data_IF_009473536622
#
_entry.id   IF_009473536622
#
_cell.length_a   1.000
_cell.length_b   1.000
_cell.length_c   1.000
_cell.angle_alpha   90.00
_cell.angle_beta   90.00
_cell.angle_gamma   90.00
#
_symmetry.space_group_name_H-M   'P 1'
#
loop_
_entity.id
_entity.type
_entity.pdbx_description
1 polymer ?
#
# COMPACT_ATOMS: atom_id res chain seq x y z
N UNK A 1 3.08 -25.24 2.29
CA UNK A 1 3.54 -24.12 2.66
C UNK A 1 4.96 -23.40 2.33
N UNK A 2 5.20 -22.69 2.06
CA UNK A 2 6.55 -21.73 0.99
C UNK A 2 7.23 -20.81 1.99
N UNK A 3 8.15 -22.02 2.98
CA UNK A 3 8.70 -21.19 4.25
C UNK A 3 9.80 -19.96 3.86
N UNK A 4 10.32 -19.77 2.42
CA UNK A 4 10.92 -18.99 1.95
C UNK A 4 10.57 -18.02 1.33
N UNK A 5 9.47 -17.92 0.65
CA UNK A 5 8.83 -16.82 0.31
C UNK A 5 8.69 -15.72 0.86
N UNK A 6 9.63 -14.47 0.05
CA UNK A 6 9.50 -13.31 0.86
C UNK A 6 8.53 -12.06 -0.20
N UNK A 7 8.52 -12.82 -1.69
CA UNK A 7 8.29 -11.78 -2.57
C UNK A 7 6.98 -12.80 -3.42
N UNK A 8 5.68 -11.78 -3.29
CA UNK A 8 4.58 -12.37 -4.00
C UNK A 8 4.05 -11.69 -5.27
N UNK A 9 4.45 -11.22 -6.54
CA UNK A 9 4.18 -11.11 -7.79
C UNK A 9 3.07 -11.63 -8.33
N UNK A 10 1.91 -10.62 -8.41
CA UNK A 10 0.37 -11.09 -8.82
C UNK A 10 -0.09 -9.84 -10.28
N UNK A 11 1.02 -9.71 -11.36
CA UNK A 11 0.72 -8.85 -12.00
C UNK A 11 -0.18 -9.01 -13.06
N UNK A 12 -0.95 -8.18 -13.28
CA UNK A 12 -2.12 -8.10 -14.41
C UNK A 12 -3.22 -9.36 -14.15
N UNK A 13 -3.55 -9.83 -12.88
CA UNK A 13 -4.21 -10.66 -12.79
C UNK A 13 -5.56 -9.75 -12.79
N UNK A 14 -6.22 -10.14 -13.66
CA UNK A 14 -7.51 -9.22 -13.89
C UNK A 14 -8.63 -9.73 -13.11
N UNK A 15 -8.82 -11.10 -12.99
CA UNK A 15 -9.87 -11.39 -12.11
C UNK A 15 -9.75 -11.65 -10.40
N UNK A 16 -8.53 -11.30 -9.97
CA UNK A 16 -7.65 -11.47 -9.09
C UNK A 16 -8.67 -10.13 -7.99
N UNK A 17 -9.50 -11.05 -7.12
CA UNK A 17 -10.28 -10.22 -6.51
C UNK A 17 -10.06 -9.69 -5.03
N UNK A 18 -9.45 -10.56 -4.37
CA UNK A 18 -8.69 -10.41 -3.09
C UNK A 18 -8.10 -11.05 -2.89
N UNK A 19 -6.41 -10.43 -2.30
CA UNK A 19 -5.35 -11.06 -1.26
C UNK A 19 -5.90 -11.91 0.14
N UNK A 20 -5.22 -13.17 -0.79
CA UNK A 20 -5.64 -13.96 0.45
C UNK A 20 -4.94 -13.63 2.08
N UNK A 21 -4.99 -14.48 2.80
CA UNK A 21 -4.13 -14.05 3.75
C UNK A 21 -2.54 -14.65 3.60
N UNK A 22 -1.99 -13.79 4.14
CA UNK A 22 -0.51 -13.71 3.36
C UNK A 22 0.43 -14.55 4.74
N UNK A 23 1.40 -15.34 4.54
CA UNK A 23 2.13 -15.46 5.52
C UNK A 23 2.95 -15.02 6.56
N UNK A 24 3.41 -14.55 7.31
CA UNK A 24 4.34 -13.51 8.01
C UNK A 24 5.51 -13.45 7.17
N UNK A 25 6.16 -14.52 6.55
CA UNK A 25 7.00 -14.61 5.85
C UNK A 25 7.77 -13.74 4.80
N UNK A 26 6.22 -13.10 3.84
CA UNK A 26 6.31 -12.10 3.07
C UNK A 26 6.24 -10.69 3.47
N UNK A 27 7.44 -10.12 2.63
CA UNK A 27 7.74 -8.72 2.73
C UNK A 27 7.40 -8.01 1.91
N UNK A 28 6.88 -8.38 0.54
CA UNK A 28 6.75 -7.57 -0.53
C UNK A 28 5.50 -8.40 -1.38
N UNK A 29 4.53 -7.62 -1.60
CA UNK A 29 3.82 -7.92 -2.93
C UNK A 29 3.38 -6.70 -3.84
N UNK A 30 3.65 -7.26 -4.93
CA UNK A 30 3.01 -6.68 -6.23
C UNK A 30 1.65 -6.90 -6.97
N UNK A 31 1.25 -6.49 -6.74
CA UNK A 31 -0.47 -7.04 -7.52
C UNK A 31 -1.01 -5.91 -8.61
N UNK A 32 0.20 -5.17 -9.31
CA UNK A 32 -0.36 -4.04 -9.97
C UNK A 32 -0.97 -4.94 -11.41
N UNK A 33 -1.57 -4.04 -12.09
CA UNK A 33 -3.03 -3.92 -12.90
C UNK A 33 -3.82 -5.14 -12.90
N UNK A 34 -3.90 -4.99 -10.94
CA UNK A 34 -5.19 -5.97 -11.03
C UNK A 34 -6.70 -5.10 -10.99
N UNK A 35 -7.09 -5.29 -11.86
CA UNK A 35 -8.27 -4.38 -12.29
C UNK A 35 -9.54 -4.75 -11.29
N UNK A 36 -9.91 -5.85 -11.57
CA UNK A 36 -11.09 -6.48 -10.42
C UNK A 36 -10.49 -6.66 -8.46
N UNK A 37 -9.33 -6.19 -8.22
CA UNK A 37 -8.59 -6.12 -6.54
C UNK A 37 -9.65 -5.30 -5.84
N UNK A 38 -10.21 -5.74 -4.80
CA UNK A 38 -10.83 -4.91 -3.59
C UNK A 38 -10.23 -5.81 -2.60
N UNK A 39 -10.39 -5.00 -1.81
CA UNK A 39 -9.79 -5.50 -0.10
C UNK A 39 -10.29 -4.99 1.06
N UNK A 40 -10.50 -6.10 1.71
CA UNK A 40 -11.10 -5.89 2.72
C UNK A 40 -10.40 -5.66 4.19
N UNK A 41 -9.71 -4.56 4.33
CA UNK A 41 -8.41 -4.32 5.59
C UNK A 41 -7.82 -5.69 5.95
N UNK A 42 -7.09 -5.86 4.84
CA UNK A 42 -6.36 -7.42 5.07
C UNK A 42 -4.95 -7.49 5.98
N UNK A 43 -5.24 -8.16 6.98
CA UNK A 43 -3.37 -8.56 7.62
C UNK A 43 -2.09 -8.78 6.67
N UNK A 44 -1.69 -7.49 5.61
CA UNK A 44 -0.79 -6.38 5.11
C UNK A 44 0.19 -6.63 6.28
N UNK A 45 0.39 -6.42 7.38
CA UNK A 45 0.81 -6.14 9.09
C UNK A 45 2.43 -6.56 8.88
N UNK A 46 3.03 -6.84 8.11
CA UNK A 46 4.22 -7.30 7.74
C UNK A 46 5.27 -6.38 7.02
N UNK A 47 4.36 -6.41 5.66
CA UNK A 47 4.92 -5.68 4.30
C UNK A 47 5.55 -4.50 4.20
N UNK A 48 7.37 -4.92 3.86
CA UNK A 48 8.08 -3.55 3.88
C UNK A 48 7.67 -2.74 2.39
N UNK A 49 7.18 -3.96 1.45
CA UNK A 49 6.61 -2.72 0.00
C UNK A 49 5.34 -3.48 -0.38
N UNK A 50 4.59 -2.62 -0.90
CA UNK A 50 3.05 -3.05 -1.36
C UNK A 50 3.36 -1.74 -2.78
N UNK A 51 2.10 -2.81 -3.74
CA UNK A 51 2.26 -2.60 -5.06
C UNK A 51 0.74 -2.42 -5.30
N UNK A 52 0.56 -1.90 -5.94
CA UNK A 52 -1.24 -2.26 -6.61
C UNK A 52 -1.79 -0.59 -7.76
N UNK A 53 -0.72 -0.20 -8.30
CA UNK A 53 -0.70 0.50 -9.44
C UNK A 53 -1.61 0.01 -10.73
N UNK A 54 -2.23 0.90 -11.19
CA UNK A 54 -3.38 0.67 -12.35
C UNK A 54 -4.28 -0.20 -11.53
N UNK A 55 -4.22 -0.36 -10.48
CA UNK A 55 -5.68 -1.28 -9.65
C UNK A 55 -6.85 -0.60 -9.89
N UNK A 56 -7.38 -0.09 -10.97
CA UNK A 56 -8.90 0.79 -10.99
C UNK A 56 -9.66 0.45 -10.44
N UNK A 57 -10.21 -1.01 -9.91
CA UNK A 57 -11.36 -1.22 -9.18
C UNK A 57 -11.04 -1.01 -7.82
N UNK A 58 -9.96 -0.60 -7.57
CA UNK A 58 -9.31 0.02 -5.97
C UNK A 58 -10.35 1.60 -6.03
N UNK A 59 -9.97 2.31 -6.66
CA UNK A 59 -10.52 3.62 -6.84
C UNK A 59 -12.20 3.59 -7.15
N UNK A 60 -13.02 3.16 -7.23
CA UNK A 60 -14.35 2.81 -7.04
C UNK A 60 -15.08 2.88 -6.07
N UNK A 61 -14.15 2.03 -4.55
CA UNK A 61 -14.52 2.12 -3.29
C UNK A 61 -14.30 3.11 -2.55
N UNK A 62 -15.16 3.83 -1.69
CA UNK A 62 -14.97 4.67 -0.54
C UNK A 62 -13.83 3.89 0.31
N UNK A 63 -14.08 2.71 0.39
CA UNK A 63 -12.64 2.17 1.22
C UNK A 63 -11.35 1.94 0.91
N UNK A 64 -11.26 2.98 -0.42
CA UNK A 64 -9.40 3.19 -0.59
C UNK A 64 -9.08 3.93 -0.47
N UNK A 65 -9.56 5.07 0.51
CA UNK A 65 -9.04 6.12 1.33
C UNK A 65 -8.95 5.39 3.14
N UNK A 66 -9.74 4.86 3.23
CA UNK A 66 -9.34 4.00 4.29
C UNK A 66 -8.71 2.89 4.34
N UNK A 67 -8.13 2.51 2.93
CA UNK A 67 -7.16 1.78 2.86
C UNK A 67 -5.76 2.11 3.27
N UNK A 68 -5.64 3.25 1.78
CA UNK A 68 -4.17 4.10 2.16
C UNK A 68 -4.17 4.71 3.53
N UNK A 69 -5.05 5.27 4.14
CA UNK A 69 -5.13 6.12 5.70
C UNK A 69 -4.49 4.70 6.64
N UNK A 70 -5.14 3.49 6.70
CA UNK A 70 -5.00 2.36 7.32
C UNK A 70 -3.58 1.57 6.72
N UNK A 71 -3.18 1.59 5.56
CA UNK A 71 -1.36 0.98 5.51
C UNK A 71 -0.49 2.13 5.89
N UNK A 72 -0.77 3.65 5.74
CA UNK A 72 -0.15 4.40 6.59
C UNK A 72 -0.16 4.90 7.68
N UNK A 73 -1.20 4.46 8.57
CA UNK A 73 -1.25 4.40 9.69
C UNK A 73 -0.53 2.98 10.69
N UNK A 74 -0.68 2.35 9.69
CA UNK A 74 0.73 0.86 10.25
C UNK A 74 1.95 1.15 9.83
N UNK A 75 2.00 1.07 8.83
CA UNK A 75 3.77 0.93 8.51
C UNK A 75 4.33 2.50 8.96
N UNK A 76 3.54 3.35 9.29
CA UNK A 76 4.46 3.98 10.10
C UNK A 76 4.42 3.92 11.74
N UNK A 77 3.39 3.59 12.42
CA UNK A 77 3.33 2.83 13.74
C UNK A 77 4.22 2.06 13.91
N UNK A 78 4.56 0.82 13.23
CA UNK A 78 5.40 -0.82 13.11
C UNK A 78 6.41 -0.51 12.56
N UNK A 79 6.86 -0.52 11.51
CA UNK A 79 7.85 -0.81 10.54
C UNK A 79 8.92 0.21 10.99
N UNK A 80 8.32 1.71 11.27
CA UNK A 80 9.76 2.68 11.98
C UNK A 80 10.60 1.40 13.06
N UNK A 81 9.98 0.50 13.79
CA UNK A 81 10.62 0.16 14.51
C UNK A 81 11.55 -1.19 14.46
N UNK A 82 11.49 -1.85 13.05
CA UNK A 82 12.77 -2.59 12.41
C UNK A 82 13.36 -2.83 11.25
N UNK A 83 12.93 -2.14 10.60
CA UNK A 83 13.84 -1.44 9.32
C UNK A 83 13.96 -0.49 8.71
N UNK A 84 13.15 0.38 9.16
CA UNK A 84 13.55 2.12 8.86
C UNK A 84 12.98 2.55 7.33
N UNK A 85 12.82 1.26 6.30
CA UNK A 85 12.65 1.90 4.89
C UNK A 85 11.12 0.52 4.83
N UNK A 86 10.26 1.25 4.62
CA UNK A 86 8.92 0.89 3.45
C UNK A 86 8.64 1.80 2.32
N UNK A 87 7.88 0.94 1.46
CA UNK A 87 7.22 1.42 0.17
C UNK A 87 5.90 1.27 -0.45
N UNK A 88 5.17 2.10 -0.65
CA UNK A 88 3.82 2.23 -1.38
C UNK A 88 3.55 2.65 -2.40
N UNK A 89 2.90 1.89 -3.18
CA UNK A 89 2.45 2.36 -4.59
C UNK A 89 0.99 1.94 -4.88
N UNK A 90 0.15 3.02 -4.59
CA UNK A 90 -1.10 3.37 -4.82
C UNK A 90 -1.88 3.69 -5.64
N UNK A 91 -3.06 3.70 -6.46
CA UNK A 91 -3.70 4.08 -7.81
C UNK A 91 -3.93 5.68 -7.22
N UNK A 92 -4.33 6.81 -7.57
CA UNK A 92 -5.11 7.93 -7.19
C UNK A 92 -4.55 9.14 -7.69
N UNK A 93 -5.20 10.03 -7.66
CA UNK A 93 -5.29 11.27 -8.50
C UNK A 93 -4.70 12.14 -7.24
N UNK A 94 -5.01 11.97 -6.28
CA UNK A 94 -5.27 13.27 -5.39
C UNK A 94 -4.41 13.10 -3.97
N UNK A 95 -3.63 13.80 -3.26
CA UNK A 95 -2.45 13.56 -1.68
C UNK A 95 -3.73 13.54 -0.67
N UNK A 96 -3.90 12.28 0.21
CA UNK A 96 -4.46 11.63 0.86
C UNK A 96 -4.44 12.81 2.10
N UNK A 97 -5.63 13.18 2.65
CA UNK A 97 -5.88 14.03 3.68
C UNK A 97 -5.15 14.22 4.89
N UNK A 98 -4.98 12.74 5.37
CA UNK A 98 -3.79 12.83 6.38
C UNK A 98 -2.57 13.80 5.91
N UNK A 99 -2.24 13.48 5.28
CA UNK A 99 -0.53 14.62 4.97
C UNK A 99 -1.52 16.49 5.52
N UNK A 100 -0.24 16.64 6.30
CA UNK A 100 -0.83 17.73 7.14
C UNK A 100 -0.28 19.28 6.06
N UNK A 101 0.42 18.84 5.26
CA UNK A 101 0.81 19.72 4.46
C UNK A 101 0.82 19.26 3.03
N UNK A 102 -0.03 19.86 2.19
CA UNK A 102 -0.38 20.10 0.62
C UNK A 102 0.38 21.34 0.07
N UNK A 103 1.18 21.28 -0.78
CA UNK A 103 1.27 22.30 -1.63
C UNK A 103 1.45 21.77 -3.34
N UNK A 104 0.63 22.93 -4.12
CA UNK A 104 0.23 22.94 -5.50
C UNK A 104 1.91 23.29 -6.08
N UNK A 105 2.47 22.30 -6.92
CA UNK A 105 3.57 22.59 -7.51
C UNK A 105 4.52 20.96 -7.90
N UNK A 106 5.67 21.27 -8.57
CA UNK A 106 6.62 19.75 -8.57
C UNK A 106 7.76 20.06 -7.53
N UNK A 107 7.47 20.98 -6.38
CA UNK A 107 8.63 21.13 -5.76
C UNK A 107 8.07 20.93 -4.17
N UNK A 108 8.71 20.16 -3.58
CA UNK A 108 8.48 20.69 -1.68
C UNK A 108 9.82 20.94 -1.10
N UNK A 109 9.15 21.93 -0.31
CA UNK A 109 10.28 22.49 0.39
C UNK A 109 9.68 22.95 1.79
N UNK A 110 10.29 22.53 2.97
CA UNK A 110 9.61 22.13 4.57
C UNK A 110 10.58 22.79 5.47
N UNK A 111 10.22 23.76 6.14
CA UNK A 111 11.19 24.26 7.12
C UNK A 111 10.94 23.03 8.40
N UNK A 112 11.95 22.48 8.59
CA UNK A 112 11.84 21.56 10.03
C UNK A 112 11.79 22.74 11.39
N UNK A 113 10.69 22.26 12.37
CA UNK A 113 11.38 22.59 13.51
C UNK A 113 12.22 22.28 14.31
N UNK A 114 12.89 23.59 14.75
CA UNK A 114 14.28 23.92 15.77
C UNK A 114 14.10 22.75 16.66
#
# INVERSE_FOLDING_TARGET
MLPQLRILELVSCERFERLPELPTTIEEVFADNCTSLMTDNVGILMLQQISFTICVGLLENQQMHDMATSLWLYLFKKCIVKSGHFSIYLPGEQVPEWFGYKLNGTIVSMQLPN
#
